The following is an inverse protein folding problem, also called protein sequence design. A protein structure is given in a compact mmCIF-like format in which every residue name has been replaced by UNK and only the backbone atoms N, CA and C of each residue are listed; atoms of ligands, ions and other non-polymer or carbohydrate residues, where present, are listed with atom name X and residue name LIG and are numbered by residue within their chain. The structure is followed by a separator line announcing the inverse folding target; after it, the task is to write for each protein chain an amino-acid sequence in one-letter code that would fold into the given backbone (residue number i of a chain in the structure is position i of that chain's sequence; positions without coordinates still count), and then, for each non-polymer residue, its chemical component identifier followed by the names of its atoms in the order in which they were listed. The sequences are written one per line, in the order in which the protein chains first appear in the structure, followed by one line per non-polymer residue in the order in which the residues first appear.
data_IF_451721853343
#
_entry.id   IF_451721853343
#
_cell.length_a   1.000
_cell.length_b   1.000
_cell.length_c   1.000
_cell.angle_alpha   90.00
_cell.angle_beta   90.00
_cell.angle_gamma   90.00
#
_symmetry.space_group_name_H-M   'P 1'
#
loop_
_entity.id
_entity.type
_entity.pdbx_description
1 polymer ?
#
# COMPACT_ATOMS: atom_id res chain seq x y z
N UNK A 1 6.32 4.74 19.12
CA UNK A 1 6.38 3.95 17.72
C UNK A 1 4.50 3.98 17.46
N UNK A 2 4.45 4.09 16.53
CA UNK A 2 2.72 4.40 16.34
C UNK A 2 2.60 2.98 16.37
N UNK A 3 1.50 2.39 17.01
CA UNK A 3 1.04 1.02 16.64
C UNK A 3 -0.06 0.68 15.28
N UNK A 4 -0.26 0.29 14.48
CA UNK A 4 -1.43 0.36 13.60
C UNK A 4 -2.77 -0.39 14.00
N UNK A 5 -3.48 0.22 13.66
CA UNK A 5 -4.87 -0.21 14.26
C UNK A 5 -4.98 -1.77 13.40
N UNK A 6 -5.91 -2.27 14.14
CA UNK A 6 -6.59 -3.61 13.70
C UNK A 6 -7.20 -3.66 11.88
N UNK A 7 -7.81 -2.98 11.92
CA UNK A 7 -8.61 -2.14 10.24
C UNK A 7 -7.73 -1.95 9.32
N UNK A 8 -6.29 -1.23 9.94
CA UNK A 8 -5.40 -0.88 9.08
C UNK A 8 -4.35 -1.69 8.39
N UNK A 9 -3.93 -2.69 9.24
CA UNK A 9 -3.24 -3.99 9.42
C UNK A 9 -3.79 -5.10 8.62
N UNK A 10 -5.77 -4.84 8.54
CA UNK A 10 -6.14 -6.08 7.66
C UNK A 10 -6.21 -5.48 6.13
N UNK A 11 -6.40 -4.40 6.24
CA UNK A 11 -6.49 -3.84 5.21
C UNK A 11 -4.94 -3.71 3.76
N UNK A 12 -3.76 -3.51 4.57
CA UNK A 12 -2.57 -3.15 4.20
C UNK A 12 -2.41 -4.79 4.02
N UNK A 13 -2.60 -5.87 4.42
CA UNK A 13 -2.41 -7.31 4.07
C UNK A 13 -3.52 -7.13 3.27
N UNK A 14 -4.76 -7.14 3.20
CA UNK A 14 -5.20 -7.20 1.84
C UNK A 14 -4.57 -6.71 0.30
N UNK A 15 -4.58 -5.75 0.29
CA UNK A 15 -3.56 -4.67 -0.94
C UNK A 15 -2.61 -5.63 -1.40
N UNK A 16 -1.93 -6.33 -0.64
CA UNK A 16 -0.52 -6.82 -0.29
C UNK A 16 -0.66 -8.66 -0.98
N UNK A 17 -1.99 -8.94 -0.65
CA UNK A 17 -2.32 -10.39 -0.87
C UNK A 17 -2.76 -10.15 -2.45
N UNK A 18 -3.51 -9.09 -2.71
CA UNK A 18 -3.85 -8.84 -4.17
C UNK A 18 -2.99 -8.51 -5.42
N UNK A 19 -1.77 -8.32 -4.66
CA UNK A 19 -0.68 -7.67 -5.95
C UNK A 19 -0.66 -6.27 -5.66
N UNK A 20 -1.74 -5.43 -5.20
CA UNK A 20 -1.60 -3.97 -5.85
C UNK A 20 -0.80 -3.47 -5.74
N UNK A 21 0.20 -3.52 -4.25
CA UNK A 21 1.43 -3.37 -3.97
C UNK A 21 2.48 -4.15 -4.20
N UNK A 22 3.84 -3.56 -4.31
CA UNK A 22 5.53 -4.10 -4.63
C UNK A 22 6.30 -3.59 -3.42
N UNK A 23 6.44 -4.11 -2.26
CA UNK A 23 7.34 -3.48 -1.28
C UNK A 23 8.52 -4.01 -1.56
N UNK A 24 9.32 -3.05 -1.49
CA UNK A 24 10.82 -3.31 -1.58
C UNK A 24 11.32 -2.27 -0.06
N UNK A 25 12.92 -2.37 -0.25
CA UNK A 25 13.70 -1.67 1.12
C UNK A 25 14.94 -1.29 0.34
N UNK A 26 15.42 -0.13 0.71
CA UNK A 26 17.31 0.14 0.35
C UNK A 26 17.58 0.46 1.96
N UNK A 27 19.09 -0.16 1.86
CA UNK A 27 19.85 0.10 2.53
C UNK A 27 21.46 1.33 2.54
N UNK A 28 21.04 2.06 2.62
CA UNK A 28 22.14 2.91 2.68
C UNK A 28 23.37 2.44 3.41
N UNK A 29 24.83 2.98 3.08
CA UNK A 29 25.68 3.19 3.50
C UNK A 29 25.98 3.58 4.81
N UNK A 30 25.24 3.89 5.64
CA UNK A 30 25.22 4.85 7.16
C UNK A 30 24.13 3.32 7.68
N UNK A 31 23.88 2.66 6.96
CA UNK A 31 22.67 1.71 7.59
C UNK A 31 21.33 1.87 7.55
N UNK A 32 20.75 3.26 7.51
CA UNK A 32 19.50 3.58 6.95
C UNK A 32 18.56 3.13 5.95
N UNK A 33 17.55 2.74 6.50
CA UNK A 33 16.49 1.63 5.82
C UNK A 33 15.16 2.70 5.34
N UNK A 34 15.18 2.75 4.02
CA UNK A 34 13.94 3.35 3.33
C UNK A 34 12.88 2.65 2.89
N UNK A 35 11.90 2.17 3.06
CA UNK A 35 11.14 1.19 2.85
C UNK A 35 10.11 2.05 1.75
N UNK A 36 10.40 0.90 0.50
CA UNK A 36 9.13 1.95 -1.21
C UNK A 36 8.62 0.85 -1.51
N UNK A 37 7.15 1.70 -1.61
CA UNK A 37 6.00 0.32 -2.15
C UNK A 37 5.71 0.99 -3.39
N UNK A 38 5.60 0.09 -4.29
CA UNK A 38 5.64 0.82 -6.03
C UNK A 38 4.34 0.02 -6.34
N UNK A 39 3.67 0.45 -7.31
CA UNK A 39 1.92 -0.31 -7.92
C UNK A 39 3.17 -1.78 -8.91
N UNK A 40 2.46 -2.97 -9.18
CA UNK A 40 3.55 -3.45 -10.07
C UNK A 40 3.49 -3.47 -11.40
N UNK A 41 4.30 -3.84 -11.87
CA UNK A 41 4.62 -3.80 -13.42
C UNK A 41 3.49 -4.06 -14.57
N UNK A 42 3.04 -3.12 -15.52
CA UNK A 42 1.53 -3.47 -16.05
C UNK A 42 0.22 -3.57 -15.37
N UNK A 43 0.47 -2.56 -14.12
CA UNK A 43 -0.84 -2.49 -13.12
C UNK A 43 -2.10 -1.67 -14.07
N UNK A 44 -3.29 -2.22 -14.17
CA UNK A 44 -4.12 -2.15 -14.55
C UNK A 44 -5.27 -2.07 -13.53
N UNK A 45 -5.40 -2.02 -12.14
CA UNK A 45 -6.23 -1.31 -11.62
C UNK A 45 -6.06 0.40 -11.37
N UNK A 46 -7.15 0.52 -10.27
CA UNK A 46 -7.28 2.09 -10.24
C UNK A 46 -6.37 2.87 -9.50
N UNK A 47 -5.76 4.00 -9.82
CA UNK A 47 -5.30 4.79 -9.43
C UNK A 47 -3.49 5.46 -10.20
N UNK A 48 -2.50 6.12 -10.14
CA UNK A 48 -1.58 5.92 -10.73
C UNK A 48 -0.72 4.78 -11.11
N UNK A 49 0.12 4.19 -12.14
CA UNK A 49 0.55 2.86 -12.28
C UNK A 49 2.03 3.61 -11.84
N UNK A 50 2.59 4.57 -11.37
CA UNK A 50 4.08 5.03 -11.22
C UNK A 50 4.36 5.59 -9.69
N UNK A 51 2.82 5.29 -9.36
CA UNK A 51 2.59 5.55 -8.09
C UNK A 51 3.98 4.90 -6.90
N UNK A 52 4.31 5.82 -5.82
CA UNK A 52 5.49 5.52 -5.30
C UNK A 52 5.14 5.95 -3.91
N UNK A 53 5.23 5.03 -3.09
CA UNK A 53 5.27 4.86 -1.40
C UNK A 53 6.16 5.15 -0.82
N UNK A 54 6.87 6.07 -0.47
CA UNK A 54 8.06 5.89 0.67
C UNK A 54 8.32 5.79 2.31
N UNK A 55 9.03 5.39 3.07
CA UNK A 55 8.73 5.49 4.63
C UNK A 55 9.93 5.38 5.25
N UNK A 56 10.08 5.47 6.74
CA UNK A 56 11.44 5.62 7.02
C UNK A 56 11.43 3.96 7.92
N UNK A 57 10.09 3.22 8.16
CA UNK A 57 9.75 2.53 8.76
C UNK A 57 8.91 1.62 7.97
N UNK A 58 8.79 -0.01 8.25
CA UNK A 58 8.05 -0.91 7.51
C UNK A 58 6.22 -0.26 8.17
N UNK A 59 6.06 -0.21 9.31
CA UNK A 59 5.00 -0.10 10.30
C UNK A 59 4.32 1.24 9.54
N UNK A 60 4.87 2.28 8.76
CA UNK A 60 4.66 3.78 8.39
C UNK A 60 4.53 3.37 7.18
N UNK A 61 5.36 2.90 6.22
CA UNK A 61 5.13 2.48 4.64
C UNK A 61 3.91 1.83 4.68
N UNK A 62 3.58 0.78 5.88
CA UNK A 62 2.36 -0.22 5.83
C UNK A 62 0.45 0.80 6.25
N UNK A 63 1.05 1.79 7.00
CA UNK A 63 0.33 2.76 7.68
C UNK A 63 0.08 3.85 6.40
N UNK A 64 0.69 4.01 5.71
CA UNK A 64 0.64 5.02 4.67
C UNK A 64 -0.50 4.06 2.99
N UNK A 65 -0.03 2.93 3.28
CA UNK A 65 -0.99 1.94 2.18
C UNK A 65 -1.86 1.48 2.44
N UNK A 66 -2.36 1.88 3.73
CA UNK A 66 -3.32 1.41 4.49
C UNK A 66 -4.79 2.42 4.33
N UNK A 67 -4.11 4.02 4.31
CA UNK A 67 -4.52 4.63 4.30
C UNK A 67 -5.04 5.67 2.73
N UNK A 68 -3.86 4.98 2.09
CA UNK A 68 -4.26 5.51 0.63
C UNK A 68 -5.27 4.31 0.36
N UNK A 69 -5.50 3.21 0.58
CA UNK A 69 -7.07 2.58 0.24
C UNK A 69 -8.25 2.92 0.41
N UNK A 70 -7.88 3.63 1.80
CA UNK A 70 -9.75 4.13 1.96
C UNK A 70 -9.77 5.07 1.10
N UNK A 71 -8.57 6.05 0.78
CA UNK A 71 -9.15 7.43 -0.41
C UNK A 71 -10.05 6.72 -1.91
N UNK A 72 -9.18 5.32 -1.88
CA UNK A 72 -9.54 4.55 -3.48
C UNK A 72 -10.69 3.58 -3.66
N UNK A 73 -11.25 3.43 -2.41
CA UNK A 73 -12.48 2.56 -2.13
C UNK A 73 -13.37 2.91 -3.49
N UNK A 74 -14.07 2.45 -4.35
CA UNK A 74 -14.65 3.03 -5.21
C UNK A 74 -16.34 2.56 -4.25
N UNK A 75 -17.61 3.35 -4.37
CA UNK A 75 -18.47 2.65 -3.91
C UNK A 75 -18.76 1.36 -4.28
N UNK A 76 -18.89 0.36 -3.01
CA UNK A 76 -19.80 -0.77 -3.07
C UNK A 76 -20.11 -1.07 -4.25
N UNK A 77 -19.37 -1.81 -5.42
CA UNK A 77 -20.04 -2.05 -6.69
C UNK A 77 -21.20 -2.85 -6.68
N UNK A 78 -22.41 -1.83 -6.62
CA UNK A 78 -23.72 -2.67 -6.74
C UNK A 78 -23.88 -3.20 -7.86
N UNK A 79 -24.02 -4.64 -7.28
CA UNK A 79 -24.20 -5.63 -8.08
C UNK A 79 -25.43 -5.31 -9.21
N UNK A 80 -25.17 -4.11 -10.49
CA UNK A 80 -26.00 -4.32 -11.35
C UNK A 80 -26.02 -6.03 -12.09
N UNK A 81 -27.15 -6.83 -11.77
CA UNK A 81 -27.82 -7.71 -12.49
C UNK A 81 -28.94 -8.52 -11.45
N UNK A 82 -30.33 -8.56 -11.96
CA UNK A 82 -30.77 -8.28 -12.96
C UNK A 82 -32.41 -7.67 -12.52
#
# INVERSE_FOLDING_TARGET
MAVMDRPEERRVLDELIAGRWVVSFEVDDEGARTYTATRPIGWSGDGDPFERLEALSRTELFSVIARRTIRVVPPPREGGCR
#
